data_IF_633176718456
#
_entry.id   IF_633176718456
#
_cell.length_a   1.000
_cell.length_b   1.000
_cell.length_c   1.000
_cell.angle_alpha   90.00
_cell.angle_beta   90.00
_cell.angle_gamma   90.00
#
_symmetry.space_group_name_H-M   'P 1'
#
loop_
_entity.id
_entity.type
_entity.pdbx_description
1 polymer ?
#
# COMPACT_ATOMS: atom_id res chain seq x y z
N UNK A 1 1.67 12.05 25.78
CA UNK A 1 1.73 12.17 24.20
C UNK A 1 2.90 11.72 23.48
N UNK A 2 2.61 11.49 22.04
CA UNK A 2 3.22 11.00 21.11
C UNK A 2 4.35 11.44 20.54
N UNK A 3 4.94 12.54 20.66
CA UNK A 3 6.14 13.39 20.50
C UNK A 3 6.31 14.46 21.47
N UNK A 4 7.63 14.44 21.77
CA UNK A 4 7.80 15.74 22.57
C UNK A 4 7.54 17.14 21.86
N UNK A 5 7.00 17.27 21.08
CA UNK A 5 6.50 18.77 20.22
C UNK A 5 4.64 18.98 20.82
N UNK A 6 4.21 17.83 21.13
CA UNK A 6 2.93 17.17 21.66
C UNK A 6 3.14 17.76 22.91
N UNK A 7 3.82 16.95 23.71
CA UNK A 7 4.27 17.95 25.29
C UNK A 7 4.09 18.93 25.65
N UNK A 8 5.30 19.61 24.83
CA UNK A 8 5.60 21.35 24.87
C UNK A 8 4.18 21.80 24.59
N UNK A 9 3.47 21.43 23.37
CA UNK A 9 2.12 21.96 23.43
C UNK A 9 1.32 22.07 24.47
N UNK A 10 0.75 20.82 25.07
CA UNK A 10 0.33 20.45 26.41
C UNK A 10 0.50 21.30 27.77
N UNK A 11 2.12 21.49 27.61
CA UNK A 11 2.13 22.15 28.62
C UNK A 11 1.74 23.86 28.76
N UNK A 12 1.93 24.27 27.59
CA UNK A 12 1.50 25.72 26.88
C UNK A 12 0.00 25.64 27.07
N UNK A 13 -0.64 25.27 26.83
CA UNK A 13 -2.11 25.13 26.79
C UNK A 13 -2.27 25.01 28.85
N UNK A 14 -1.68 24.24 29.40
CA UNK A 14 -1.98 24.14 30.97
C UNK A 14 -1.44 25.12 31.13
N UNK A 15 -0.58 26.00 31.07
CA UNK A 15 0.18 27.33 31.28
C UNK A 15 -0.71 28.00 31.24
N UNK A 16 -1.47 27.99 30.16
CA UNK A 16 -2.73 29.46 29.33
C UNK A 16 -3.81 29.19 30.44
N UNK A 17 -4.26 27.80 30.97
CA UNK A 17 -5.58 27.18 31.61
C UNK A 17 -6.54 27.02 30.50
N UNK A 18 -5.98 26.55 29.18
CA UNK A 18 -6.92 26.18 28.22
C UNK A 18 -7.39 24.52 28.49
N UNK A 19 -8.55 24.31 28.40
CA UNK A 19 -9.27 23.30 28.86
C UNK A 19 -8.77 22.17 26.75
N UNK A 20 -8.19 21.23 26.84
CA UNK A 20 -8.21 20.43 25.87
C UNK A 20 -8.48 18.86 26.12
N UNK A 21 -8.92 18.40 24.70
CA UNK A 21 -8.68 16.90 24.56
C UNK A 21 -7.96 16.47 24.05
N UNK A 22 -7.16 15.55 24.28
CA UNK A 22 -5.86 14.90 23.65
C UNK A 22 -6.49 13.44 22.56
N UNK A 23 -6.19 13.86 21.54
CA UNK A 23 -6.62 12.22 20.39
C UNK A 23 -7.88 12.03 20.79
N UNK A 24 -9.67 12.75 21.11
CA UNK A 24 -10.60 12.13 21.72
C UNK A 24 -11.08 11.53 20.78
N UNK A 25 -10.92 12.30 19.18
CA UNK A 25 -11.91 12.01 18.38
C UNK A 25 -11.48 11.69 17.11
N UNK A 26 -12.42 10.79 16.09
CA UNK A 26 -11.47 10.38 15.07
C UNK A 26 -12.56 10.39 14.07
N UNK A 27 -11.84 11.38 13.25
CA UNK A 27 -12.94 11.86 12.18
C UNK A 27 -12.27 11.21 10.83
N UNK A 28 -13.28 10.69 9.92
CA UNK A 28 -13.21 9.42 8.99
C UNK A 28 -12.77 10.60 7.70
N UNK A 29 -12.44 9.90 6.85
CA UNK A 29 -12.17 11.12 5.60
C UNK A 29 -12.09 10.04 4.60
N UNK A 30 -12.07 10.35 3.46
CA UNK A 30 -12.48 9.74 1.81
C UNK A 30 -10.82 10.24 0.83
N UNK A 31 -10.11 9.67 0.63
CA UNK A 31 -9.07 10.11 -0.48
C UNK A 31 -9.16 9.27 -1.97
N UNK A 32 -9.64 10.40 -2.62
CA UNK A 32 -9.44 9.85 -4.04
C UNK A 32 -8.14 10.15 -5.11
N UNK A 33 -7.87 9.14 -5.79
CA UNK A 33 -6.42 8.98 -6.30
C UNK A 33 -7.10 8.53 -7.55
N UNK A 34 -6.35 8.23 -8.55
CA UNK A 34 -5.74 7.90 -9.52
C UNK A 34 -4.91 7.07 -9.84
N UNK A 35 -5.04 5.59 -10.24
CA UNK A 35 -4.55 4.31 -10.84
C UNK A 35 -3.69 4.21 -11.68
N UNK A 36 -2.07 4.84 -11.70
CA UNK A 36 -1.74 4.83 -13.30
C UNK A 36 -0.54 3.08 -13.19
N UNK A 37 -1.65 2.32 -14.35
CA UNK A 37 -0.72 1.18 -14.19
C UNK A 37 0.93 1.39 -14.84
N UNK A 38 1.63 0.41 -14.91
CA UNK A 38 3.13 0.75 -15.23
C UNK A 38 3.34 0.44 -16.70
N UNK A 39 2.58 -0.77 -17.22
CA UNK A 39 1.80 -1.23 -18.58
C UNK A 39 0.66 -1.79 -18.59
N UNK A 40 0.12 -1.88 -19.88
CA UNK A 40 -0.93 -2.08 -20.57
C UNK A 40 -0.56 -2.94 -21.81
N UNK A 41 -1.37 -4.51 -21.83
CA UNK A 41 -1.00 -5.57 -22.52
C UNK A 41 -2.20 -6.34 -23.18
N UNK A 42 -3.02 -5.90 -24.11
CA UNK A 42 -4.13 -6.13 -24.33
C UNK A 42 -5.01 -5.48 -23.21
N UNK A 43 -5.74 -6.46 -22.69
CA UNK A 43 -6.84 -6.41 -20.94
C UNK A 43 -5.98 -6.19 -19.84
N UNK A 44 -4.59 -6.56 -20.15
CA UNK A 44 -3.86 -7.05 -18.96
C UNK A 44 -3.49 -6.01 -18.30
N UNK A 45 -3.41 -5.33 -17.40
CA UNK A 45 -2.41 -4.40 -16.50
C UNK A 45 -1.18 -5.28 -15.85
N UNK A 46 -0.10 -4.45 -15.88
CA UNK A 46 1.11 -5.08 -15.34
C UNK A 46 2.25 -4.01 -14.86
N UNK A 47 1.83 -4.16 -13.19
CA UNK A 47 2.51 -3.47 -11.95
C UNK A 47 4.26 -3.66 -11.83
N UNK A 48 5.21 -3.19 -12.31
CA UNK A 48 6.32 -3.69 -12.22
C UNK A 48 6.94 -2.94 -10.69
N UNK A 49 7.43 -4.10 -9.27
CA UNK A 49 7.91 -3.56 -8.46
C UNK A 49 9.03 -4.56 -7.62
N UNK A 50 10.30 -3.30 -7.41
CA UNK A 50 11.50 -3.51 -7.05
C UNK A 50 11.15 -3.85 -5.34
N UNK A 51 10.53 -2.68 -5.05
CA UNK A 51 10.74 -2.28 -3.60
C UNK A 51 9.19 -2.03 -3.41
N UNK A 52 8.25 -2.84 -2.68
CA UNK A 52 6.85 -3.35 -2.24
C UNK A 52 6.52 -2.72 -1.03
N UNK A 53 6.35 -0.81 -0.73
CA UNK A 53 6.09 -0.68 1.01
C UNK A 53 4.67 -1.19 1.31
N UNK A 54 4.10 -0.74 2.75
CA UNK A 54 2.67 -0.17 2.76
C UNK A 54 1.80 -0.08 2.00
N UNK A 55 2.32 1.51 1.88
CA UNK A 55 1.28 2.30 0.90
C UNK A 55 0.58 1.62 -0.46
N UNK A 56 2.01 1.55 -0.83
CA UNK A 56 1.62 0.65 -2.50
C UNK A 56 0.97 -0.69 -2.40
N UNK A 57 1.16 -1.51 -1.25
CA UNK A 57 -0.05 -2.65 -0.81
C UNK A 57 -1.07 -2.55 -0.56
N UNK A 58 -1.44 -0.99 0.46
CA UNK A 58 -3.14 -0.30 0.47
C UNK A 58 -3.82 0.33 -0.89
N UNK A 59 -2.93 0.90 -1.39
CA UNK A 59 -3.13 1.21 -2.85
C UNK A 59 -3.52 -0.02 -3.64
N UNK A 60 -2.93 -1.08 -3.78
CA UNK A 60 -3.51 -2.22 -4.93
C UNK A 60 -4.45 -2.61 -4.27
N UNK A 61 -4.65 -2.91 -2.94
CA UNK A 61 -6.17 -3.08 -2.56
C UNK A 61 -7.34 -2.72 -2.98
N UNK A 62 -6.72 -0.85 -2.40
CA UNK A 62 -8.03 -0.07 -2.84
C UNK A 62 -8.51 -0.18 -4.19
N UNK A 63 -7.48 -0.20 -5.06
CA UNK A 63 -7.89 -0.22 -6.68
C UNK A 63 -8.32 -1.84 -7.18
N UNK A 64 -8.21 -2.86 -6.72
CA UNK A 64 -8.51 -3.77 -6.98
C UNK A 64 -10.39 -4.13 -6.42
N UNK A 65 -10.17 -3.57 -5.19
CA UNK A 65 -11.59 -2.97 -4.62
C UNK A 65 -12.69 -2.61 -4.90
N UNK A 66 -12.13 -1.49 -5.54
CA UNK A 66 -12.72 -0.32 -6.50
C UNK A 66 -13.11 -0.87 -8.24
N UNK A 67 -12.06 -1.50 -8.72
CA UNK A 67 -12.16 -2.38 -10.06
C UNK A 67 -12.08 -3.94 -9.73
N UNK A 68 -12.82 -4.27 -9.08
CA UNK A 68 -12.74 -6.24 -9.03
C UNK A 68 -12.52 -6.59 -10.66
N UNK A 69 -12.65 -6.16 -11.81
CA UNK A 69 -13.15 -6.92 -12.62
C UNK A 69 -11.76 -6.93 -13.80
N UNK A 70 -11.03 -5.70 -13.22
CA UNK A 70 -9.30 -5.58 -13.81
C UNK A 70 -8.05 -6.69 -13.45
N UNK A 71 -7.60 -6.89 -14.73
CA UNK A 71 -6.98 -7.88 -14.78
C UNK A 71 -5.40 -7.55 -14.14
N UNK A 72 -5.18 -7.55 -12.97
CA UNK A 72 -3.73 -6.35 -13.05
C UNK A 72 -2.93 -7.34 -12.43
N UNK A 73 -1.89 -7.65 -13.09
CA UNK A 73 -0.86 -8.88 -12.36
C UNK A 73 0.82 -8.06 -12.26
N UNK A 74 1.27 -8.67 -11.19
CA UNK A 74 2.26 -7.69 -10.54
C UNK A 74 3.64 -8.58 -10.92
N UNK A 75 4.51 -8.32 -11.12
CA UNK A 75 6.32 -8.45 -11.77
C UNK A 75 6.92 -7.62 -10.85
N UNK A 76 7.65 -9.04 -9.98
CA UNK A 76 8.32 -8.38 -8.96
C UNK A 76 9.83 -8.87 -9.02
N UNK A 77 10.98 -7.48 -8.60
CA UNK A 77 12.34 -7.59 -8.77
C UNK A 77 12.74 -8.85 -8.29
N UNK A 78 11.98 -9.18 -6.92
CA UNK A 78 12.84 -10.07 -5.37
C UNK A 78 11.38 -10.94 -5.36
N UNK A 79 10.37 -11.52 -5.65
CA UNK A 79 9.22 -11.97 -5.13
C UNK A 79 9.31 -12.57 -3.50
N UNK A 80 10.45 -13.19 -2.94
CA UNK A 80 10.65 -13.56 -1.96
C UNK A 80 10.85 -12.81 -0.75
N UNK A 81 11.42 -11.33 -1.22
CA UNK A 81 11.44 -10.48 -0.27
C UNK A 81 10.40 -10.16 0.73
N UNK A 82 10.68 -9.83 1.64
CA UNK A 82 9.47 -10.15 3.03
C UNK A 82 8.94 -8.64 2.78
N UNK A 83 7.66 -8.39 3.33
CA UNK A 83 6.67 -6.99 3.27
C UNK A 83 7.57 -6.42 4.63
N UNK A 84 8.35 -6.56 5.40
CA UNK A 84 9.26 -5.83 6.27
C UNK A 84 10.39 -6.71 6.79
N UNK A 85 11.38 -6.07 7.75
CA UNK A 85 12.57 -7.17 8.20
C UNK A 85 11.68 -7.90 8.91
N UNK A 86 10.47 -7.77 10.02
CA UNK A 86 9.91 -8.54 11.00
C UNK A 86 9.28 -9.87 10.37
N UNK A 87 8.80 -9.26 9.17
CA UNK A 87 7.54 -10.17 8.68
C UNK A 87 7.85 -11.41 7.72
N UNK A 88 7.22 -12.96 8.18
CA UNK A 88 7.53 -13.90 7.54
C UNK A 88 6.61 -13.84 6.28
N UNK A 89 5.78 -13.07 6.01
CA UNK A 89 4.98 -13.01 4.45
C UNK A 89 6.28 -12.28 3.48
N UNK A 90 6.06 -12.63 2.52
CA UNK A 90 6.74 -12.42 1.04
C UNK A 90 6.20 -11.51 0.37
N UNK A 91 6.51 -10.83 -1.04
CA UNK A 91 5.78 -10.21 -1.84
C UNK A 91 5.04 -11.02 -2.35
N UNK A 92 5.64 -12.06 -2.84
CA UNK A 92 4.77 -13.43 -3.62
C UNK A 92 3.60 -13.62 -2.61
N UNK A 93 3.52 -13.98 -1.44
CA UNK A 93 2.72 -14.58 -0.70
C UNK A 93 1.83 -13.39 -0.28
N UNK A 94 2.03 -12.32 -0.62
CA UNK A 94 0.97 -11.14 -0.25
C UNK A 94 0.37 -11.04 -1.34
N UNK A 95 0.89 -10.85 -2.73
CA UNK A 95 -0.02 -10.91 -3.82
C UNK A 95 -0.61 -12.29 -4.26
N UNK A 96 -0.46 -13.37 -3.69
CA UNK A 96 -1.40 -14.82 -3.83
C UNK A 96 -2.75 -14.64 -2.78
N UNK A 97 -2.47 -14.01 -1.66
CA UNK A 97 -3.01 -13.54 -0.86
C UNK A 97 -4.58 -12.68 -0.59
N UNK A 98 -4.18 -11.91 -1.93
CA UNK A 98 -4.85 -10.71 -2.26
C UNK A 98 -5.28 -10.82 -4.03
N UNK A 99 -5.05 -12.27 -4.28
CA UNK A 99 -5.58 -12.48 -5.43
C UNK A 99 -5.31 -11.84 -6.66
N UNK A 100 -3.61 -11.28 -6.71
CA UNK A 100 -2.75 -10.79 -7.62
C UNK A 100 -2.25 -12.05 -8.61
N UNK A 101 -2.13 -12.34 -9.68
CA UNK A 101 -1.37 -12.75 -10.40
C UNK A 101 -0.27 -12.45 -10.57
N UNK A 102 1.20 -12.93 -10.21
CA UNK A 102 2.70 -12.55 -10.03
C UNK A 102 3.42 -13.22 -10.86
N UNK A 103 4.38 -12.75 -11.37
CA UNK A 103 5.85 -13.19 -11.45
C UNK A 103 7.07 -12.76 -10.97
N UNK A 104 8.30 -13.11 -11.28
CA UNK A 104 9.73 -12.48 -11.50
C UNK A 104 9.81 -11.65 -12.44
N UNK A 105 10.26 -10.19 -13.23
CA UNK A 105 10.60 -9.66 -14.26
C UNK A 105 11.61 -10.82 -14.99
N UNK A 106 12.31 -11.61 -14.64
CA UNK A 106 12.73 -12.29 -15.31
C UNK A 106 11.71 -13.67 -16.24
N UNK A 107 10.99 -13.63 -15.61
CA UNK A 107 10.12 -14.87 -16.14
C UNK A 107 8.50 -14.41 -16.32
N UNK A 108 8.55 -13.82 -16.67
CA UNK A 108 7.13 -13.29 -17.15
C UNK A 108 6.33 -14.12 -18.26
N UNK A 109 5.35 -15.27 -18.20
CA UNK A 109 4.74 -15.90 -18.61
C UNK A 109 4.42 -15.35 -20.08
N UNK A 110 4.51 -16.19 -21.31
CA UNK A 110 4.42 -15.39 -22.72
C UNK A 110 2.63 -15.70 -22.97
N UNK A 111 1.82 -16.03 -22.38
CA UNK A 111 0.09 -15.66 -22.35
C UNK A 111 -0.08 -14.56 -21.31
N UNK A 112 0.81 -13.78 -20.86
CA UNK A 112 0.41 -12.53 -20.65
C UNK A 112 1.15 -11.25 -21.78
N UNK A 113 1.54 -11.89 -22.40
CA UNK A 113 2.53 -10.74 -23.44
C UNK A 113 1.58 -11.18 -24.72
N UNK A 114 0.42 -11.61 -24.63
CA UNK A 114 -0.38 -11.79 -25.96
C UNK A 114 -1.84 -10.68 -26.36
#
# INVERSE_FOLDING_TARGET
MRSHLEEQVADLLDQLAVPYQYESEKLPYLIEANYIPDFKVGDIYLEAKGYFPPEQRRKMKAVKESHPDLDIRIIFQSPNNKISKRSKTTYAKWAEKNGFPWCAYYAIPVDWLR
#
